data_IF_374757177232
#
_entry.id   IF_374757177232
#
_cell.length_a   1.000
_cell.length_b   1.000
_cell.length_c   1.000
_cell.angle_alpha   90.00
_cell.angle_beta   90.00
_cell.angle_gamma   90.00
#
_symmetry.space_group_name_H-M   'P 1'
#
loop_
_entity.id
_entity.type
_entity.pdbx_description
1 polymer ?
#
# COMPACT_ATOMS: atom_id res chain seq x y z
N UNK A 1 18.86 50.70 37.07
CA UNK A 1 18.54 48.77 36.52
C UNK A 1 19.52 48.56 35.48
N UNK A 2 20.37 48.00 35.50
CA UNK A 2 22.07 48.33 34.93
C UNK A 2 22.23 47.32 33.88
N UNK A 3 22.93 47.86 33.16
CA UNK A 3 23.63 47.62 32.01
C UNK A 3 23.85 46.20 31.99
N UNK A 4 24.19 45.17 33.16
CA UNK A 4 24.39 43.95 33.23
C UNK A 4 23.00 42.79 32.82
N UNK A 5 21.96 43.58 33.14
CA UNK A 5 20.44 42.89 33.07
C UNK A 5 20.20 43.04 31.73
N UNK A 6 20.34 44.19 30.72
CA UNK A 6 19.92 44.09 29.28
C UNK A 6 21.35 42.96 28.54
N UNK A 7 22.18 42.96 28.99
CA UNK A 7 23.35 42.06 28.57
C UNK A 7 23.21 40.54 28.81
N UNK A 8 22.34 40.53 29.83
CA UNK A 8 21.71 38.76 30.00
C UNK A 8 20.50 38.70 29.32
N UNK A 9 19.40 39.17 29.30
CA UNK A 9 18.37 39.48 28.51
C UNK A 9 18.39 38.99 26.72
N UNK A 10 19.47 40.08 26.55
CA UNK A 10 20.46 39.79 24.96
C UNK A 10 20.89 38.59 24.57
N UNK A 11 21.55 38.07 25.76
CA UNK A 11 22.08 36.77 25.65
C UNK A 11 20.88 35.87 25.43
N UNK A 12 19.85 35.49 26.46
CA UNK A 12 18.83 34.60 26.44
C UNK A 12 18.20 34.84 25.26
N UNK A 13 17.65 35.86 24.87
CA UNK A 13 17.05 36.27 23.31
C UNK A 13 17.95 35.39 22.10
N UNK A 14 19.11 35.89 22.19
CA UNK A 14 20.44 34.93 21.51
C UNK A 14 20.22 33.30 21.41
N UNK A 15 20.52 32.93 22.95
CA UNK A 15 20.11 31.68 23.08
C UNK A 15 18.68 30.82 22.89
N UNK A 16 17.79 31.37 22.96
CA UNK A 16 16.05 30.60 22.43
C UNK A 16 16.08 30.88 20.94
N UNK A 17 16.45 31.79 20.42
CA UNK A 17 17.09 32.22 18.75
C UNK A 17 17.68 30.92 18.26
N UNK A 18 18.84 30.92 18.49
CA UNK A 18 19.67 29.53 18.53
C UNK A 18 19.03 28.76 18.19
N UNK A 19 18.35 27.66 19.65
CA UNK A 19 17.64 26.63 19.83
C UNK A 19 16.71 26.35 19.03
N UNK A 20 15.57 27.36 18.81
CA UNK A 20 14.78 27.48 18.09
C UNK A 20 15.06 27.52 16.55
N UNK A 21 16.24 28.00 15.71
CA UNK A 21 16.79 27.57 14.42
C UNK A 21 17.17 26.51 14.49
N UNK A 22 17.60 25.83 15.45
CA UNK A 22 18.56 24.01 15.77
C UNK A 22 17.33 23.50 15.38
N UNK A 23 15.92 23.34 16.08
CA UNK A 23 15.21 22.70 16.24
C UNK A 23 13.70 22.48 15.12
N UNK A 24 13.82 23.94 14.72
CA UNK A 24 13.08 24.14 13.60
C UNK A 24 14.38 23.59 11.97
N UNK A 25 15.32 23.66 12.04
CA UNK A 25 16.24 22.75 11.32
C UNK A 25 16.12 21.14 11.27
N UNK A 26 16.83 20.89 12.65
CA UNK A 26 16.12 19.76 12.47
C UNK A 26 14.95 18.87 12.58
N UNK A 27 13.67 19.96 12.36
CA UNK A 27 12.26 18.99 12.35
C UNK A 27 12.17 18.80 11.01
N UNK A 28 12.84 19.70 9.76
CA UNK A 28 12.49 19.68 8.54
C UNK A 28 13.85 19.04 7.58
N UNK A 29 14.29 18.76 8.77
CA UNK A 29 15.78 18.02 7.75
C UNK A 29 15.93 16.45 8.01
N UNK A 30 16.17 16.02 9.71
CA UNK A 30 16.19 14.73 10.13
C UNK A 30 14.92 14.40 10.96
N UNK A 31 14.02 15.32 11.17
CA UNK A 31 12.53 14.50 11.85
C UNK A 31 11.91 13.67 10.69
N UNK A 32 11.70 13.76 9.97
CA UNK A 32 10.82 13.06 8.69
C UNK A 32 11.16 11.26 8.25
N UNK A 33 12.56 11.19 8.28
CA UNK A 33 13.38 10.19 8.49
C UNK A 33 13.59 9.01 9.27
N UNK A 34 13.57 10.20 10.48
CA UNK A 34 13.12 9.47 12.27
C UNK A 34 12.22 9.25 12.25
N UNK A 35 10.80 9.39 12.04
CA UNK A 35 9.80 9.31 11.85
C UNK A 35 9.57 7.93 11.06
N UNK A 36 9.52 7.64 9.85
CA UNK A 36 9.60 7.08 9.11
C UNK A 36 10.41 5.56 9.35
N UNK A 37 11.90 5.85 9.67
CA UNK A 37 12.52 4.82 10.19
C UNK A 37 11.94 3.87 11.47
N UNK A 38 11.31 4.83 12.59
CA UNK A 38 10.63 4.09 13.84
C UNK A 38 9.35 3.67 13.30
N UNK A 39 8.58 3.59 12.23
CA UNK A 39 7.48 3.31 11.94
C UNK A 39 7.87 2.07 11.32
N UNK A 40 8.33 2.20 10.15
CA UNK A 40 8.79 1.13 9.09
C UNK A 40 10.05 0.22 9.48
N UNK A 41 9.71 -0.59 10.04
CA UNK A 41 10.62 -1.44 11.01
C UNK A 41 11.15 -3.04 10.12
N UNK A 42 12.02 -3.46 9.90
CA UNK A 42 12.73 -4.79 9.54
C UNK A 42 13.03 -5.59 10.73
N UNK A 43 12.33 -6.20 11.73
CA UNK A 43 12.90 -7.18 12.58
C UNK A 43 13.80 -8.29 12.87
N UNK A 44 14.38 -8.03 13.69
CA UNK A 44 16.20 -8.70 13.34
C UNK A 44 16.04 -10.14 12.86
N UNK A 45 14.80 -11.27 13.14
CA UNK A 45 14.26 -12.49 13.11
C UNK A 45 14.37 -12.41 11.52
N UNK A 46 15.40 -12.14 10.66
CA UNK A 46 15.54 -12.10 9.45
C UNK A 46 15.20 -14.07 9.28
N UNK A 47 14.11 -14.45 8.08
CA UNK A 47 13.76 -15.60 7.57
C UNK A 47 15.51 -16.09 7.26
N UNK A 48 15.61 -17.68 7.17
CA UNK A 48 16.79 -18.56 6.30
C UNK A 48 17.13 -18.06 4.67
N UNK A 49 17.80 -18.31 4.65
CA UNK A 49 18.45 -17.77 2.76
C UNK A 49 17.63 -18.65 1.97
N UNK A 50 17.05 -18.73 0.65
CA UNK A 50 16.23 -19.38 0.32
C UNK A 50 17.47 -20.41 -0.51
N UNK A 51 16.58 -21.15 -0.77
CA UNK A 51 17.64 -22.66 -1.77
C UNK A 51 17.82 -21.67 -2.85
N UNK A 52 19.27 -22.53 -4.09
CA UNK A 52 19.37 -21.79 -4.96
C UNK A 52 18.09 -22.54 -6.10
N UNK A 53 17.48 -23.13 -5.81
CA UNK A 53 16.47 -23.57 -6.59
C UNK A 53 15.41 -22.74 -6.37
N UNK A 54 14.66 -22.27 -5.22
CA UNK A 54 13.31 -21.18 -4.94
C UNK A 54 14.15 -19.71 -5.47
N UNK A 55 15.55 -19.68 -5.52
CA UNK A 55 16.20 -17.94 -6.16
C UNK A 55 15.81 -18.49 -7.59
N UNK A 56 15.85 -19.65 -8.37
CA UNK A 56 15.84 -19.89 -9.81
C UNK A 56 14.53 -19.75 -10.29
N UNK A 57 14.12 -20.72 -9.15
CA UNK A 57 12.51 -20.46 -9.35
C UNK A 57 12.01 -18.93 -9.73
N UNK A 58 12.14 -17.92 -8.56
CA UNK A 58 11.60 -16.84 -8.34
C UNK A 58 11.73 -15.37 -9.16
N UNK A 59 13.70 -16.08 -9.97
CA UNK A 59 14.10 -15.18 -11.07
C UNK A 59 13.25 -15.28 -12.35
N UNK A 60 12.20 -16.30 -12.55
CA UNK A 60 11.39 -16.85 -13.66
C UNK A 60 9.85 -16.17 -13.23
N UNK A 61 9.32 -15.56 -12.10
CA UNK A 61 8.43 -15.35 -11.51
C UNK A 61 8.04 -14.10 -11.81
N UNK A 62 6.56 -13.47 -12.25
CA UNK A 62 6.44 -11.97 -12.62
C UNK A 62 5.91 -11.85 -11.48
N UNK A 63 6.63 -11.74 -10.05
CA UNK A 63 6.50 -11.09 -8.69
C UNK A 63 5.42 -9.93 -8.95
N UNK A 64 3.99 -9.92 -8.13
CA UNK A 64 3.50 -8.60 -8.08
C UNK A 64 2.63 -8.38 -6.74
N UNK A 65 3.50 -7.37 -6.02
CA UNK A 65 2.92 -6.85 -5.13
C UNK A 65 1.83 -5.62 -5.17
N UNK A 66 0.14 -6.11 -4.46
CA UNK A 66 -0.84 -4.72 -4.22
C UNK A 66 -0.79 -3.79 -3.28
N UNK A 67 0.24 -3.70 -2.54
CA UNK A 67 0.24 -2.42 -2.07
C UNK A 67 1.58 -2.26 -1.04
N UNK A 68 1.86 -1.03 -1.11
CA UNK A 68 3.06 -0.28 -0.50
C UNK A 68 2.42 1.23 -0.30
N UNK A 69 2.91 2.21 0.72
CA UNK A 69 2.59 3.00 1.11
C UNK A 69 3.97 4.33 0.91
N UNK A 70 5.73 3.42 0.10
CA UNK A 70 6.13 4.43 -0.16
C UNK A 70 6.08 5.95 -0.33
N UNK A 71 5.34 6.00 -1.32
CA UNK A 71 4.79 7.39 -2.14
C UNK A 71 4.74 8.60 -0.57
N UNK A 72 3.86 8.15 0.10
CA UNK A 72 3.59 9.26 1.56
C UNK A 72 5.40 9.92 2.15
N UNK A 73 6.41 8.51 1.98
CA UNK A 73 7.88 9.28 2.75
C UNK A 73 8.34 10.05 1.94
N UNK A 74 9.69 10.64 2.32
CA UNK A 74 10.56 11.63 1.95
C UNK A 74 11.51 11.16 1.45
N UNK A 75 11.95 10.32 0.52
CA UNK A 75 12.46 9.15 -0.66
C UNK A 75 12.52 9.53 -1.70
N UNK A 76 13.97 9.60 -2.07
CA UNK A 76 14.06 8.94 -3.63
C UNK A 76 13.68 7.81 -4.09
N UNK A 77 12.57 7.16 -5.06
CA UNK A 77 12.17 6.03 -5.02
C UNK A 77 13.33 5.10 -6.19
N UNK A 78 14.09 6.05 -6.82
CA UNK A 78 15.07 5.58 -7.65
C UNK A 78 16.44 5.29 -6.96
N UNK A 79 16.82 5.63 -5.40
CA UNK A 79 17.97 5.33 -4.99
C UNK A 79 17.31 4.13 -3.87
N UNK A 80 18.51 3.55 -3.77
CA UNK A 80 18.14 2.24 -2.62
C UNK A 80 18.72 3.34 -1.36
N UNK A 81 17.33 3.17 -0.27
CA UNK A 81 17.75 4.10 0.65
C UNK A 81 17.84 3.56 2.07
N UNK A 82 18.83 3.95 3.13
CA UNK A 82 18.79 3.30 3.91
C UNK A 82 17.85 3.11 5.11
N UNK A 83 16.51 3.32 4.51
CA UNK A 83 15.24 3.23 5.89
C UNK A 83 13.80 2.89 4.80
N UNK A 84 13.00 2.03 5.14
CA UNK A 84 11.71 1.60 4.36
C UNK A 84 12.54 0.66 4.02
N UNK A 85 10.63 -0.09 3.20
CA UNK A 85 11.03 -1.51 2.61
C UNK A 85 11.05 -1.51 0.77
N UNK A 86 10.33 -0.31 0.31
CA UNK A 86 10.38 -0.29 -1.00
C UNK A 86 11.35 0.73 -1.56
N UNK A 87 11.81 0.43 -2.28
CA UNK A 87 12.70 1.52 -3.74
C UNK A 87 12.97 0.49 -4.85
N UNK A 88 13.09 1.55 -6.22
CA UNK A 88 13.48 0.26 -7.23
C UNK A 88 14.55 -0.61 -7.21
N UNK A 89 15.79 0.09 -6.89
CA UNK A 89 17.33 -1.13 -6.37
C UNK A 89 16.23 -2.32 -5.84
N UNK A 90 15.47 -2.01 -4.83
CA UNK A 90 15.17 -3.45 -3.85
C UNK A 90 13.81 -3.76 -4.75
N UNK A 91 12.94 -3.31 -5.34
CA UNK A 91 11.97 -4.28 -6.48
C UNK A 91 12.89 -4.66 -7.41
N UNK A 92 13.61 -4.21 -8.01
CA UNK A 92 14.97 -5.36 -9.12
C UNK A 92 15.47 -6.12 -8.57
N UNK A 93 15.92 -6.42 -6.97
CA UNK A 93 16.47 -7.43 -6.35
C UNK A 93 15.49 -8.58 -6.28
N UNK A 94 14.58 -8.11 -5.60
CA UNK A 94 13.38 -8.98 -5.33
C UNK A 94 12.53 -9.42 -6.65
N UNK A 95 12.74 -9.20 -7.72
CA UNK A 95 12.44 -9.37 -8.92
C UNK A 95 10.77 -9.40 -9.22
N UNK A 96 10.64 -7.83 -8.28
CA UNK A 96 9.49 -7.61 -8.58
C UNK A 96 9.01 -6.83 -9.91
N UNK A 97 8.17 -7.43 -10.62
CA UNK A 97 7.39 -7.40 -11.92
C UNK A 97 7.01 -5.77 -12.01
N UNK A 98 5.47 -5.71 -11.18
CA UNK A 98 4.75 -5.18 -10.85
C UNK A 98 4.56 -4.41 -9.11
N UNK A 99 4.94 -2.85 -8.93
CA UNK A 99 4.37 -2.58 -7.48
C UNK A 99 3.14 -2.07 -7.67
N UNK A 100 1.84 -2.14 -6.87
CA UNK A 100 1.09 -1.34 -6.40
C UNK A 100 1.40 -0.18 -5.84
N UNK A 101 1.72 0.93 -6.01
CA UNK A 101 1.61 2.03 -4.72
C UNK A 101 0.66 3.04 -4.66
N UNK A 102 0.38 2.77 -3.52
CA UNK A 102 -0.67 3.46 -2.49
C UNK A 102 -0.70 4.64 -2.13
N UNK A 103 -1.38 5.32 -2.11
CA UNK A 103 -1.87 6.68 -1.47
C UNK A 103 -2.50 6.93 -0.61
N UNK A 104 -1.66 7.24 1.12
CA UNK A 104 -2.36 7.33 2.43
C UNK A 104 -2.32 8.96 2.51
N UNK A 105 -4.12 9.41 2.41
CA UNK A 105 -4.24 10.91 2.56
C UNK A 105 -4.30 11.21 4.16
N UNK A 106 -4.97 10.57 4.88
CA UNK A 106 -4.92 10.59 6.14
C UNK A 106 -5.12 9.83 7.11
N UNK A 107 -4.58 9.73 8.72
CA UNK A 107 -4.46 9.00 9.54
C UNK A 107 -4.74 9.36 11.12
N UNK A 108 -5.55 8.91 11.78
CA UNK A 108 -5.87 9.48 13.26
C UNK A 108 -4.67 8.88 13.77
N UNK A 109 -4.81 10.15 14.69
CA UNK A 109 -4.15 10.19 16.06
C UNK A 109 -4.34 8.97 17.17
N UNK A 110 -3.80 8.07 17.79
CA UNK A 110 -3.47 7.16 18.39
C UNK A 110 -4.48 6.00 17.70
N UNK A 111 -4.41 5.76 16.62
CA UNK A 111 -4.47 4.76 15.19
C UNK A 111 -4.63 3.40 16.19
N UNK A 112 -5.87 2.82 15.46
CA UNK A 112 -6.25 1.36 16.40
C UNK A 112 -6.86 0.55 15.38
N UNK A 113 -7.14 -0.75 15.67
CA UNK A 113 -7.98 -1.87 14.77
C UNK A 113 -9.01 -1.78 14.90
N UNK A 114 -9.44 -0.89 16.33
CA UNK A 114 -10.42 -1.11 17.39
C UNK A 114 -12.08 -0.13 16.63
N UNK A 115 -11.73 1.24 16.99
CA UNK A 115 -12.39 2.23 16.42
C UNK A 115 -11.42 3.65 16.25
N UNK A 116 -11.68 4.49 15.32
CA UNK A 116 -11.24 5.43 15.04
C UNK A 116 -12.09 6.51 14.94
N UNK A 117 -12.16 7.86 14.94
CA UNK A 117 -12.69 8.96 14.51
C UNK A 117 -11.87 9.68 13.30
N UNK A 118 -12.65 10.82 12.62
CA UNK A 118 -11.97 11.28 11.20
C UNK A 118 -11.35 12.93 12.22
N UNK A 119 -11.38 12.80 13.68
CA UNK A 119 -11.28 14.03 13.82
C UNK A 119 -9.94 14.72 14.03
N UNK A 120 -8.97 14.25 13.58
CA UNK A 120 -7.55 14.20 13.79
C UNK A 120 -6.59 13.70 12.04
N UNK A 121 -5.43 14.16 12.21
CA UNK A 121 -4.45 13.80 11.30
C UNK A 121 -3.17 13.38 11.50
N UNK A 122 -2.47 13.02 11.11
CA UNK A 122 -1.01 12.85 11.51
C UNK A 122 -0.69 12.46 10.54
N UNK A 123 -0.84 12.93 8.73
CA UNK A 123 -0.44 13.31 7.71
C UNK A 123 -0.02 14.87 7.58
N UNK A 124 -0.75 15.34 7.79
CA UNK A 124 -0.91 16.75 8.05
C UNK A 124 0.74 17.40 8.38
N UNK A 125 0.73 17.15 9.58
CA UNK A 125 2.26 17.20 9.80
C UNK A 125 3.53 16.83 9.57
N UNK A 126 3.12 15.54 9.27
CA UNK A 126 4.30 14.88 8.58
C UNK A 126 4.60 15.77 6.59
N UNK A 127 3.62 16.03 6.15
CA UNK A 127 3.63 16.90 4.59
C UNK A 127 3.87 18.17 5.19
N UNK A 128 4.05 18.94 6.89
CA UNK A 128 4.76 20.33 6.28
C UNK A 128 6.25 20.02 6.78
N UNK A 129 6.62 19.20 7.82
CA UNK A 129 7.79 18.65 8.07
C UNK A 129 8.69 17.87 6.68
N UNK A 130 7.52 17.44 5.47
CA UNK A 130 8.78 17.08 4.64
C UNK A 130 8.89 17.95 3.54
N UNK A 131 8.11 19.27 3.91
CA UNK A 131 8.42 20.52 2.94
C UNK A 131 7.33 20.04 1.44
N UNK A 132 6.69 19.53 1.57
CA UNK A 132 5.62 19.04 0.25
C UNK A 132 5.04 20.11 -0.22
N UNK A 133 4.33 20.41 -1.33
CA UNK A 133 3.55 21.84 -1.77
C UNK A 133 2.69 21.81 -0.67
N UNK A 134 2.30 23.60 -0.37
CA UNK A 134 1.39 24.14 0.28
C UNK A 134 0.25 23.73 0.55
N UNK A 135 -0.35 22.84 -0.93
CA UNK A 135 -1.55 23.02 -1.51
C UNK A 135 -1.91 21.19 -0.61
N UNK A 136 -0.75 20.47 -0.25
CA UNK A 136 -1.02 19.55 0.37
C UNK A 136 -1.69 19.64 1.87
N UNK A 137 -1.04 20.61 2.03
CA UNK A 137 -1.30 20.79 3.71
C UNK A 137 -2.75 20.62 4.43
N UNK A 138 -3.86 21.36 3.55
CA UNK A 138 -4.98 21.00 3.60
C UNK A 138 -5.91 20.21 2.64
N UNK A 139 -5.46 19.88 1.80
CA UNK A 139 -6.52 18.98 1.61
C UNK A 139 -5.73 17.42 1.14
N UNK A 140 -6.96 16.65 1.21
CA UNK A 140 -6.40 15.17 1.06
C UNK A 140 -6.51 14.73 -0.25
N UNK A 141 -7.09 15.78 -1.24
CA UNK A 141 -6.97 15.49 -2.84
C UNK A 141 -5.59 15.70 -3.12
N UNK A 142 -4.87 17.01 -2.76
CA UNK A 142 -3.78 17.51 -3.22
C UNK A 142 -2.69 16.66 -2.75
N UNK A 143 -3.02 16.02 -1.40
CA UNK A 143 -2.02 14.90 -1.28
C UNK A 143 -2.23 13.95 -1.95
N UNK A 144 -3.15 13.31 -2.65
CA UNK A 144 -2.88 11.77 -3.18
C UNK A 144 -2.49 12.38 -4.58
N UNK A 145 -2.70 13.60 -5.51
CA UNK A 145 -2.37 14.44 -6.67
C UNK A 145 -1.09 14.14 -6.25
N UNK A 146 -0.24 14.76 -5.55
CA UNK A 146 1.20 15.17 -5.41
C UNK A 146 1.93 13.82 -5.29
N UNK A 147 1.38 12.83 -4.84
CA UNK A 147 1.60 11.16 -4.88
C UNK A 147 1.90 10.80 -5.91
N UNK A 148 0.68 11.01 -6.59
CA UNK A 148 0.63 10.50 -8.54
C UNK A 148 1.55 11.49 -8.79
N UNK A 149 1.78 12.95 -8.69
CA UNK A 149 3.13 13.26 -9.56
C UNK A 149 4.60 12.99 -9.36
N UNK A 150 4.91 12.32 -7.51
CA UNK A 150 6.04 12.08 -7.06
C UNK A 150 6.41 10.61 -8.10
N UNK A 151 5.16 9.64 -8.26
CA UNK A 151 5.38 8.37 -8.72
C UNK A 151 5.39 8.78 -10.75
N UNK A 152 4.77 9.67 -11.28
CA UNK A 152 4.97 10.13 -12.95
C UNK A 152 6.91 10.75 -12.72
N UNK A 153 7.18 11.17 -11.71
CA UNK A 153 8.28 11.87 -11.88
C UNK A 153 9.61 10.97 -11.98
N UNK A 154 9.68 9.83 -10.88
CA UNK A 154 10.16 9.18 -11.02
C UNK A 154 10.14 7.92 -11.98
N UNK A 155 9.02 7.45 -12.49
CA UNK A 155 9.04 6.66 -13.60
C UNK A 155 9.99 7.45 -15.39
N UNK A 156 9.41 8.88 -14.80
CA UNK A 156 10.68 9.79 -16.01
C UNK A 156 11.47 9.29 -16.03
N UNK A 157 12.50 9.81 -14.59
CA UNK A 157 13.65 9.70 -14.42
C UNK A 157 14.60 8.93 -14.56
N UNK A 158 13.48 7.51 -14.32
CA UNK A 158 14.08 5.96 -13.86
C UNK A 158 15.04 5.49 -15.53
N UNK A 159 14.52 6.15 -16.53
CA UNK A 159 15.43 5.92 -18.12
C UNK A 159 14.58 4.57 -18.28
N UNK A 160 13.32 4.52 -18.05
CA UNK A 160 12.65 3.29 -18.06
C UNK A 160 12.52 1.98 -17.64
N UNK A 161 13.47 2.29 -16.69
CA UNK A 161 13.02 1.18 -15.47
C UNK A 161 11.82 0.90 -14.90
N UNK A 162 11.14 2.13 -14.48
CA UNK A 162 9.97 1.13 -13.79
C UNK A 162 8.85 2.45 -14.63
N UNK A 163 7.92 2.11 -15.65
CA UNK A 163 6.70 1.85 -16.32
C UNK A 163 5.71 2.15 -15.31
N UNK A 164 4.54 3.07 -16.01
CA UNK A 164 3.39 3.35 -15.44
C UNK A 164 2.41 2.20 -15.92
N UNK A 165 1.40 1.80 -15.34
CA UNK A 165 0.38 1.08 -15.74
C UNK A 165 -0.51 1.45 -15.50
N UNK A 166 -1.18 1.52 -16.76
CA UNK A 166 -2.50 2.69 -16.96
C UNK A 166 -3.93 1.69 -17.36
N UNK A 167 -3.32 0.85 -18.35
CA UNK A 167 -4.37 0.19 -19.24
C UNK A 167 -4.04 -1.64 -19.09
N UNK A 168 -5.02 -2.11 -19.57
CA UNK A 168 -4.60 -3.45 -20.06
C UNK A 168 -3.21 -4.07 -20.87
N UNK A 169 -3.17 -3.11 -22.20
CA UNK A 169 -1.99 -2.45 -22.87
C UNK A 169 -0.50 -2.75 -21.90
N UNK A 170 -0.94 -1.76 -21.11
CA UNK A 170 0.80 -1.14 -20.30
C UNK A 170 1.09 -2.76 -19.45
N UNK A 171 -0.47 -3.84 -18.97
CA UNK A 171 0.46 -4.76 -18.54
C UNK A 171 0.50 -6.00 -19.59
N UNK A 172 0.56 -6.09 -20.62
CA UNK A 172 0.65 -6.60 -21.51
C UNK A 172 2.04 -6.10 -22.38
N UNK A 173 2.55 -5.24 -22.22
CA UNK A 173 4.04 -4.72 -22.77
C UNK A 173 4.74 -4.89 -21.47
N UNK A 174 4.86 -4.82 -20.22
CA UNK A 174 5.16 -4.93 -19.05
C UNK A 174 5.49 -6.61 -19.05
N UNK A 175 4.15 -7.37 -19.54
CA UNK A 175 4.55 -9.23 -19.35
C UNK A 175 5.49 -9.06 -20.55
N UNK A 176 5.29 -8.39 -21.62
CA UNK A 176 6.34 -9.25 -22.76
C UNK A 176 7.32 -8.72 -22.09
N UNK A 177 8.03 -7.25 -21.87
CA UNK A 177 9.56 -6.76 -21.58
C UNK A 177 10.25 -7.82 -20.58
N UNK A 178 9.38 -8.09 -19.32
CA UNK A 178 9.62 -9.30 -18.70
C UNK A 178 10.44 -10.49 -19.20
N UNK A 179 9.54 -10.63 -19.97
CA UNK A 179 9.49 -12.16 -20.58
C UNK A 179 10.68 -12.02 -21.73
N UNK A 180 11.05 -10.89 -22.23
CA UNK A 180 12.20 -10.54 -22.96
C UNK A 180 13.64 -10.52 -22.04
N UNK A 181 13.11 -10.73 -21.07
CA UNK A 181 14.52 -9.92 -19.64
C UNK A 181 14.82 -9.10 -19.85
N UNK A 182 14.17 -7.47 -20.11
CA UNK A 182 14.31 -6.69 -19.59
C UNK A 182 13.95 -6.36 -18.27
N UNK A 183 14.62 -5.37 -17.54
CA UNK A 183 15.03 -5.49 -16.11
C UNK A 183 13.81 -3.87 -15.80
N UNK A 184 12.61 -4.61 -15.94
CA UNK A 184 11.66 -3.25 -15.72
C UNK A 184 10.61 -3.65 -14.96
N UNK A 185 10.06 -2.89 -14.06
CA UNK A 185 9.41 -2.76 -12.91
C UNK A 185 8.15 -1.59 -13.27
N UNK A 186 6.89 -2.66 -13.36
CA UNK A 186 5.28 -1.76 -13.42
C UNK A 186 5.35 -0.95 -12.03
N UNK A 187 4.75 0.49 -12.15
CA UNK A 187 3.88 0.59 -11.24
C UNK A 187 2.48 1.44 -11.74
N UNK A 188 1.69 0.81 -10.55
CA UNK A 188 0.18 1.36 -10.51
C UNK A 188 0.28 1.81 -9.32
N UNK A 189 -0.98 3.48 -9.93
CA UNK A 189 -0.57 3.87 -8.88
C UNK A 189 -2.29 3.75 -8.06
N UNK A 190 -2.40 3.76 -6.81
CA UNK A 190 -3.81 3.21 -5.91
C UNK A 190 -4.06 4.20 -5.17
N UNK A 191 -4.92 4.50 -4.54
CA UNK A 191 -5.45 5.36 -3.27
C UNK A 191 -6.10 4.46 -2.31
N UNK A 192 -5.24 4.92 -0.51
CA UNK A 192 -6.02 4.08 0.48
C UNK A 192 -7.05 4.70 0.85
N UNK A 193 -8.35 4.63 1.12
CA UNK A 193 -9.17 5.88 1.54
C UNK A 193 -9.49 6.56 0.22
N UNK A 194 -10.53 6.64 0.24
CA UNK A 194 -11.98 7.96 -0.52
C UNK A 194 -12.02 9.36 -0.21
N UNK A 195 -11.47 9.16 1.44
CA UNK A 195 -11.71 10.43 1.91
C UNK A 195 -10.91 11.61 1.31
N UNK A 196 -10.47 10.88 0.24
CA UNK A 196 -9.43 12.23 -0.41
C UNK A 196 -10.17 12.80 -2.14
N UNK A 197 -11.69 12.29 -1.55
CA UNK A 197 -12.27 12.82 -2.20
C UNK A 197 -13.05 14.14 -1.79
N UNK A 198 -13.02 14.12 -0.73
CA UNK A 198 -13.62 15.32 -0.26
C UNK A 198 -15.14 15.68 -0.17
N UNK A 199 -15.68 14.60 -0.24
CA UNK A 199 -16.91 14.16 -0.19
C UNK A 199 -17.70 14.72 -2.07
N UNK A 200 -16.82 15.04 -2.60
CA UNK A 200 -16.94 15.34 -4.06
C UNK A 200 -16.77 14.46 -4.98
N UNK A 201 -17.90 14.00 -5.86
CA UNK A 201 -18.19 12.79 -6.94
C UNK A 201 -17.29 13.48 -8.17
N UNK A 202 -16.99 14.40 -8.70
CA UNK A 202 -16.17 14.99 -9.71
C UNK A 202 -14.76 14.62 -9.29
N UNK A 203 -14.08 14.21 -8.08
CA UNK A 203 -12.92 14.40 -7.72
C UNK A 203 -12.66 12.58 -8.23
N UNK A 204 -12.88 11.70 -8.37
CA UNK A 204 -13.09 10.63 -9.06
C UNK A 204 -12.53 10.71 -10.34
N UNK A 205 -12.69 11.70 -11.53
CA UNK A 205 -12.32 12.08 -12.89
C UNK A 205 -10.89 13.15 -12.65
N UNK A 206 -10.39 13.83 -11.34
CA UNK A 206 -9.00 14.56 -11.31
C UNK A 206 -8.48 13.02 -10.40
N UNK A 207 -8.64 11.95 -9.74
CA UNK A 207 -7.39 11.22 -9.30
C UNK A 207 -7.65 9.99 -10.71
N UNK A 208 -8.38 9.58 -11.63
CA UNK A 208 -7.79 9.05 -12.62
C UNK A 208 -7.43 9.79 -13.90
N UNK A 209 -7.34 11.03 -13.73
CA UNK A 209 -6.85 11.93 -14.89
C UNK A 209 -5.18 11.51 -14.23
N UNK A 210 -5.03 11.72 -13.51
CA UNK A 210 -3.64 12.26 -12.34
C UNK A 210 -2.84 10.38 -12.62
N UNK A 211 -3.67 8.80 -12.69
CA UNK A 211 -3.29 7.85 -12.85
C UNK A 211 -3.87 7.04 -12.10
N UNK A 212 -4.79 7.22 -10.94
CA UNK A 212 -5.54 6.26 -10.27
C UNK A 212 -6.49 5.42 -10.90
N UNK A 213 -5.73 3.97 -10.64
CA UNK A 213 -5.86 2.73 -11.21
C UNK A 213 -7.07 1.66 -10.45
N UNK A 214 -6.56 1.69 -8.63
CA UNK A 214 -7.08 1.22 -7.68
C UNK A 214 -7.20 2.23 -6.69
N UNK A 215 -8.45 1.53 -6.00
CA UNK A 215 -8.92 2.61 -4.86
C UNK A 215 -9.69 1.59 -3.92
N UNK A 216 -8.78 1.85 -2.22
CA UNK A 216 -9.97 1.35 -1.57
C UNK A 216 -11.05 2.63 -0.55
N UNK A 217 -11.84 2.09 -0.42
CA UNK A 217 -12.88 3.09 0.03
C UNK A 217 -12.75 3.71 1.28
N UNK A 218 -12.10 3.12 2.02
CA UNK A 218 -11.68 3.65 3.43
C UNK A 218 -10.39 2.97 3.85
N UNK A 219 -10.11 4.13 5.24
CA UNK A 219 -8.67 3.69 5.51
C UNK A 219 -9.14 3.41 7.19
N UNK A 220 -8.60 4.05 8.01
CA UNK A 220 -8.81 3.88 9.45
C UNK A 220 -10.43 4.31 10.01
N UNK A 221 -11.00 4.88 9.36
CA UNK A 221 -12.24 5.75 9.96
C UNK A 221 -13.03 5.53 8.80
N UNK A 222 -14.57 5.72 9.45
CA UNK A 222 -15.63 5.65 8.03
C UNK A 222 -15.66 7.32 7.42
N UNK A 223 -15.79 7.33 6.45
CA UNK A 223 -15.46 8.71 5.65
C UNK A 223 -16.91 8.62 4.73
N UNK A 224 -17.00 9.90 3.87
CA UNK A 224 -18.23 9.96 2.97
C UNK A 224 -18.48 9.06 2.21
N UNK A 225 -17.63 8.11 1.95
CA UNK A 225 -18.33 6.93 0.74
C UNK A 225 -19.07 5.47 1.53
N UNK A 226 -17.95 5.31 2.59
CA UNK A 226 -17.80 4.14 3.47
C UNK A 226 -17.67 3.56 4.68
N UNK A 227 -18.26 3.18 5.32
CA UNK A 227 -17.94 2.33 6.89
C UNK A 227 -16.39 1.91 6.68
N UNK A 228 -15.70 2.35 7.88
CA UNK A 228 -14.53 1.38 7.67
C UNK A 228 -14.58 0.63 8.73
N UNK A 229 -13.30 -0.66 8.36
CA UNK A 229 -13.51 -1.94 9.78
C UNK A 229 -12.86 -1.26 11.21
N UNK A 230 -12.24 -0.43 10.94
CA UNK A 230 -11.85 0.42 11.90
C UNK A 230 -12.58 1.83 12.72
N UNK A 231 -13.21 1.81 11.80
CA UNK A 231 -14.74 2.85 12.30
C UNK A 231 -15.04 2.65 13.49
N UNK A 232 -15.85 3.97 13.54
CA UNK A 232 -16.75 4.08 14.94
C UNK A 232 -18.11 3.19 14.57
N UNK A 233 -18.40 3.80 13.46
CA UNK A 233 -20.16 3.12 12.58
C UNK A 233 -20.19 2.08 12.52
N UNK A 234 -18.76 1.85 11.29
CA UNK A 234 -18.74 0.55 10.63
C UNK A 234 -20.15 0.06 9.72
N UNK A 235 -20.44 1.18 8.73
CA UNK A 235 -21.22 1.38 8.07
C UNK A 235 -21.47 0.49 6.88
N UNK A 236 -22.11 0.25 5.69
CA UNK A 236 -22.36 0.31 4.83
C UNK A 236 -22.20 1.23 3.89
N UNK A 237 -21.60 1.12 2.10
CA UNK A 237 -21.95 2.23 1.36
C UNK A 237 -23.30 3.52 1.76
N UNK A 238 -22.40 4.61 1.62
CA UNK A 238 -23.10 5.62 1.41
C UNK A 238 -24.08 5.85 0.43
N UNK A 239 -25.01 6.76 -0.38
CA UNK A 239 -25.19 7.15 -1.50
C UNK A 239 -24.10 7.67 -2.47
N UNK A 240 -23.16 8.06 -1.58
CA UNK A 240 -21.84 8.89 -2.83
C UNK A 240 -21.47 7.52 -2.80
N UNK A 241 -21.41 6.49 -1.94
CA UNK A 241 -20.17 5.48 -2.06
C UNK A 241 -20.56 4.36 -3.57
N UNK A 242 -22.05 4.27 -3.47
CA UNK A 242 -22.64 3.67 -4.20
C UNK A 242 -22.32 4.10 -5.84
N UNK A 243 -22.24 5.47 -5.78
CA UNK A 243 -22.06 5.85 -6.95
C UNK A 243 -20.62 5.99 -7.51
N UNK A 244 -19.96 6.53 -6.89
CA UNK A 244 -18.39 5.90 -6.69
C UNK A 244 -17.90 4.83 -7.19
N UNK A 245 -18.75 3.50 -6.60
CA UNK A 245 -18.61 2.21 -6.82
C UNK A 245 -18.85 2.18 -8.40
N UNK A 246 -19.84 2.19 -8.65
CA UNK A 246 -20.74 2.22 -10.26
C UNK A 246 -19.10 2.70 -11.32
N UNK A 247 -18.90 4.22 -10.91
CA UNK A 247 -18.11 4.98 -11.53
C UNK A 247 -16.43 3.96 -11.78
N UNK A 248 -16.15 3.69 -10.96
CA UNK A 248 -14.91 2.97 -10.98
C UNK A 248 -14.94 1.53 -11.60
N UNK A 249 -16.12 0.48 -11.47
CA UNK A 249 -16.48 0.02 -12.13
C UNK A 249 -16.77 0.32 -13.90
N UNK A 250 -17.21 1.29 -14.02
CA UNK A 250 -17.40 1.72 -15.39
C UNK A 250 -16.22 2.36 -15.85
N UNK A 251 -15.02 2.72 -15.19
CA UNK A 251 -14.25 3.29 -15.30
C UNK A 251 -12.79 2.24 -15.91
N UNK A 252 -12.94 1.69 -14.93
CA UNK A 252 -11.55 0.31 -14.98
C UNK A 252 -10.98 0.73 -14.31
N UNK A 253 -11.06 1.15 -12.98
CA UNK A 253 -10.91 1.61 -11.95
C UNK A 253 -10.89 -0.02 -10.79
N UNK A 254 -9.97 -0.78 -10.21
CA UNK A 254 -10.04 -1.71 -9.54
C UNK A 254 -10.72 -0.76 -8.19
N UNK A 255 -11.70 -1.68 -7.59
CA UNK A 255 -11.84 -1.75 -6.53
C UNK A 255 -11.49 -2.80 -5.48
N UNK A 256 -10.79 -1.82 -4.17
CA UNK A 256 -10.34 -2.17 -3.09
C UNK A 256 -10.86 -2.58 -1.90
N UNK A 257 -11.33 -3.68 -1.48
CA UNK A 257 -12.35 -4.26 -0.21
C UNK A 257 -11.11 -3.44 1.30
N UNK A 258 -9.90 -3.51 1.08
CA UNK A 258 -9.13 -3.24 2.29
C UNK A 258 -9.52 -2.41 2.99
N UNK A 259 -9.45 -2.65 4.57
CA UNK A 259 -10.33 -1.43 5.52
C UNK A 259 -11.79 -1.21 5.46
N UNK A 260 -12.09 -1.68 4.42
CA UNK A 260 -14.07 -1.24 4.57
C UNK A 260 -14.55 -2.39 5.52
N UNK A 261 -15.59 -2.33 6.06
CA UNK A 261 -16.49 -2.78 7.29
C UNK A 261 -17.47 -3.69 6.23
N UNK A 262 -17.39 -4.68 7.40
CA UNK A 262 -17.92 -6.02 6.76
C UNK A 262 -19.28 -6.03 5.93
N UNK A 263 -19.49 -4.64 6.60
CA UNK A 263 -21.11 -4.29 5.96
C UNK A 263 -21.06 -3.75 4.61
N UNK A 264 -19.89 -2.79 4.70
CA UNK A 264 -19.78 -2.31 3.36
C UNK A 264 -19.20 -3.26 2.02
N UNK A 265 -18.14 -4.51 2.35
CA UNK A 265 -17.62 -5.25 2.17
C UNK A 265 -18.90 -6.02 1.51
N UNK A 266 -19.82 -6.60 2.28
CA UNK A 266 -20.68 -7.77 1.92
C UNK A 266 -21.53 -6.59 0.65
N UNK A 267 -21.93 -5.62 0.83
CA UNK A 267 -22.43 -4.55 0.17
C UNK A 267 -21.78 -4.67 -1.48
N UNK A 268 -19.95 -4.48 -1.10
CA UNK A 268 -20.14 -4.51 -2.88
C UNK A 268 -19.84 -5.81 -3.45
N UNK A 269 -19.32 -6.21 -2.45
CA UNK A 269 -19.51 -7.98 -3.08
C UNK A 269 -20.54 -8.46 -3.99
N UNK A 270 -21.95 -8.11 -3.55
CA UNK A 270 -23.16 -8.28 -3.95
C UNK A 270 -23.06 -7.55 -5.12
N UNK A 271 -22.69 -6.50 -5.19
CA UNK A 271 -23.18 -5.41 -6.37
C UNK A 271 -22.19 -5.37 -7.65
N UNK A 272 -21.07 -6.44 -7.34
CA UNK A 272 -19.91 -6.54 -8.37
C UNK A 272 -19.78 -7.19 -9.56
N UNK A 273 -19.72 -6.10 -10.24
CA UNK A 273 -19.62 -6.81 -12.06
C UNK A 273 -17.97 -7.17 -12.48
N UNK A 274 -17.00 -6.71 -11.62
CA UNK A 274 -15.89 -6.57 -12.05
C UNK A 274 -15.24 -7.53 -11.29
N UNK A 275 -14.15 -7.59 -11.32
CA UNK A 275 -13.46 -8.98 -10.24
C UNK A 275 -12.89 -7.57 -9.32
N UNK A 276 -13.06 -7.96 -7.75
CA UNK A 276 -12.97 -6.81 -6.91
C UNK A 276 -11.59 -7.46 -6.00
N UNK A 277 -10.77 -6.64 -5.19
CA UNK A 277 -9.29 -6.75 -4.81
C UNK A 277 -9.31 -6.72 -3.14
N UNK A 278 -8.71 -7.72 -2.38
CA UNK A 278 -8.61 -7.08 -1.13
C UNK A 278 -7.11 -7.09 -1.08
N UNK A 279 -6.50 -6.10 -1.62
CA UNK A 279 -5.32 -5.39 -2.08
C UNK A 279 -3.74 -6.04 -0.72
N UNK A 280 -4.28 -6.12 0.58
CA UNK A 280 -3.74 -6.35 1.96
C UNK A 280 -4.51 -6.81 2.55
N UNK A 281 -4.04 -7.43 3.73
CA UNK A 281 -4.76 -7.75 4.95
C UNK A 281 -4.28 -9.65 5.13
N UNK A 282 -4.61 -10.30 5.95
CA UNK A 282 -4.61 -11.74 5.99
C UNK A 282 -5.91 -11.93 6.22
N UNK A 283 -6.09 -13.44 7.00
CA UNK A 283 -7.25 -14.23 7.36
C UNK A 283 -7.35 -14.51 8.83
N UNK A 284 -8.78 -14.25 8.95
CA UNK A 284 -9.14 -15.00 10.44
C UNK A 284 -8.80 -16.18 10.89
N UNK A 285 -8.74 -17.03 10.12
CA UNK A 285 -8.38 -18.45 10.72
C UNK A 285 -7.08 -18.68 10.59
N UNK A 286 -6.12 -18.19 10.82
CA UNK A 286 -5.00 -18.29 10.98
C UNK A 286 -4.17 -16.73 11.81
N UNK A 287 -4.85 -15.81 11.94
CA UNK A 287 -4.98 -14.73 13.03
C UNK A 287 -5.95 -13.57 13.05
N UNK A 288 -6.55 -14.13 14.19
CA UNK A 288 -8.27 -13.53 14.06
C UNK A 288 -8.19 -12.22 14.99
N UNK A 289 -7.92 -11.47 14.25
CA UNK A 289 -7.93 -10.02 14.37
C UNK A 289 -9.07 -9.16 13.11
N UNK A 290 -9.78 -8.33 13.57
CA UNK A 290 -10.60 -7.74 13.25
C UNK A 290 -10.48 -6.74 12.01
N UNK A 291 -8.89 -6.29 11.48
CA UNK A 291 -8.64 -6.42 10.12
C UNK A 291 -8.38 -7.78 9.16
N UNK A 292 -8.44 -8.80 9.46
CA UNK A 292 -8.52 -9.69 8.56
C UNK A 292 -9.73 -10.31 8.15
N UNK A 293 -9.65 -10.93 7.20
CA UNK A 293 -11.07 -11.37 6.09
C UNK A 293 -11.30 -12.84 6.81
N UNK A 294 -12.95 -13.18 6.73
CA UNK A 294 -13.73 -14.03 6.93
C UNK A 294 -13.52 -15.33 6.12
N UNK A 295 -13.91 -16.42 5.93
CA UNK A 295 -13.79 -17.69 5.01
C UNK A 295 -15.51 -16.97 3.87
N UNK A 296 -16.59 -16.19 4.23
CA UNK A 296 -17.45 -15.55 3.85
C UNK A 296 -16.88 -14.61 2.66
N UNK A 297 -16.01 -13.84 3.24
CA UNK A 297 -15.30 -12.27 2.34
C UNK A 297 -14.82 -12.82 1.54
N UNK A 298 -13.52 -14.21 1.70
CA UNK A 298 -12.93 -14.59 0.38
C UNK A 298 -14.00 -15.23 -0.09
N UNK A 299 -14.57 -16.11 0.10
CA UNK A 299 -15.71 -16.76 -0.96
C UNK A 299 -16.54 -15.36 -1.71
N UNK A 300 -16.39 -14.64 -1.37
CA UNK A 300 -16.63 -13.70 -2.05
C UNK A 300 -16.09 -12.69 -2.70
N UNK A 301 -14.79 -12.57 -2.59
CA UNK A 301 -14.36 -12.08 -3.51
C UNK A 301 -13.70 -13.25 -4.51
N UNK A 302 -13.52 -14.26 -4.19
CA UNK A 302 -13.77 -15.59 -5.63
C UNK A 302 -14.73 -15.69 -5.94
N UNK A 303 -16.31 -15.34 -6.25
CA UNK A 303 -17.47 -15.51 -6.73
C UNK A 303 -16.98 -13.86 -7.83
N UNK A 304 -17.08 -12.94 -7.39
CA UNK A 304 -16.33 -11.98 -8.51
C UNK A 304 -15.26 -11.95 -9.39
N UNK A 305 -14.03 -13.36 -9.12
CA UNK A 305 -13.07 -13.69 -10.19
C UNK A 305 -12.17 -12.85 -9.47
N UNK A 306 -11.95 -12.03 -7.94
CA UNK A 306 -10.81 -11.22 -7.89
C UNK A 306 -9.60 -12.16 -6.67
N UNK A 307 -9.34 -11.12 -5.80
CA UNK A 307 -7.95 -11.75 -5.35
C UNK A 307 -7.75 -10.89 -3.84
N UNK A 308 -7.12 -11.76 -3.11
CA UNK A 308 -7.00 -11.94 -1.45
C UNK A 308 -5.43 -11.56 -1.60
N UNK A 309 -4.90 -10.12 -1.23
CA UNK A 309 -3.41 -10.34 -1.03
C UNK A 309 -3.43 -10.60 0.02
N UNK A 310 -1.50 -11.15 0.31
CA UNK A 310 -1.67 -11.58 2.20
C UNK A 310 -0.93 -10.98 2.53
N UNK A 311 -0.66 -9.79 3.16
CA UNK A 311 0.33 -9.09 3.91
C UNK A 311 1.01 -10.04 5.28
N UNK A 312 2.18 -9.12 5.27
CA UNK A 312 3.55 -9.35 6.14
C UNK A 312 3.94 -9.46 7.56
N UNK A 313 2.91 -8.56 8.08
CA UNK A 313 2.93 -7.53 9.44
C UNK A 313 2.28 -8.26 10.33
N UNK A 314 2.64 -8.50 11.41
CA UNK A 314 2.31 -8.91 12.59
C UNK A 314 0.36 -9.39 12.87
N UNK A 315 -0.12 -7.79 12.43
CA UNK A 315 -1.72 -7.97 12.56
C UNK A 315 -2.29 -8.61 11.26
N UNK A 316 -1.65 -9.00 10.06
CA UNK A 316 -2.11 -9.46 8.99
C UNK A 316 -2.15 -11.56 9.71
N UNK A 317 -0.84 -11.68 10.01
CA UNK A 317 -0.39 -12.84 10.15
C UNK A 317 -0.01 -14.01 11.14
N UNK A 318 -0.20 -12.76 12.16
CA UNK A 318 0.03 -13.23 13.90
C UNK A 318 1.64 -13.40 13.93
N UNK A 319 2.31 -13.94 13.50
CA UNK A 319 4.16 -14.33 13.39
C UNK A 319 4.77 -13.84 12.18
N UNK A 320 5.54 -12.77 12.50
CA UNK A 320 6.38 -12.79 11.03
C UNK A 320 7.63 -13.27 10.69
N UNK A 321 6.74 -14.56 9.81
CA UNK A 321 7.82 -15.53 9.54
C UNK A 321 6.72 -16.29 8.11
N UNK A 322 8.20 -16.54 7.22
CA UNK A 322 7.37 -16.82 5.48
C UNK A 322 6.27 -18.42 6.05
N UNK A 323 6.54 -19.10 6.95
CA UNK A 323 5.42 -19.63 7.34
C UNK A 323 4.02 -19.22 7.29
N UNK A 324 4.14 -18.31 8.26
CA UNK A 324 2.51 -17.64 8.84
C UNK A 324 1.56 -17.05 7.20
N UNK A 325 2.74 -16.66 6.81
CA UNK A 325 2.40 -15.92 5.56
C UNK A 325 1.52 -17.04 4.28
N UNK A 326 2.26 -17.59 4.60
CA UNK A 326 2.19 -19.26 3.31
C UNK A 326 0.48 -20.18 3.97
N UNK A 327 0.82 -20.07 5.45
CA UNK A 327 -0.56 -20.26 6.28
C UNK A 327 -1.90 -20.02 5.79
N UNK A 328 -1.42 -18.69 5.87
CA UNK A 328 -2.56 -17.71 5.74
C UNK A 328 -3.25 -17.45 3.70
N UNK A 329 -2.17 -17.71 2.63
CA UNK A 329 -2.03 -18.12 1.54
C UNK A 329 -3.03 -19.45 1.41
N UNK A 330 -3.00 -20.66 2.08
CA UNK A 330 -3.07 -21.52 1.60
C UNK A 330 -4.11 -21.70 2.53
N UNK A 331 -4.77 -21.12 3.37
CA UNK A 331 -6.44 -21.02 3.81
C UNK A 331 -7.15 -19.86 2.59
N UNK A 332 -6.69 -18.89 2.01
CA UNK A 332 -7.21 -18.52 0.85
C UNK A 332 -7.96 -19.37 -0.10
N UNK A 333 -6.15 -20.60 -0.36
CA UNK A 333 -6.35 -21.13 -1.46
C UNK A 333 -8.01 -22.09 -0.85
N UNK A 334 -7.70 -22.37 0.32
CA UNK A 334 -8.56 -23.37 0.55
C UNK A 334 -10.23 -23.13 0.75
N UNK A 335 -10.24 -21.70 0.59
CA UNK A 335 -11.62 -21.33 1.08
C UNK A 335 -12.22 -20.88 -0.32
N UNK A 336 -10.75 -20.02 -0.99
CA UNK A 336 -11.88 -19.58 -2.28
C UNK A 336 -11.24 -20.31 -3.81
N UNK A 337 -10.21 -21.10 -4.03
CA UNK A 337 -9.27 -21.82 -4.97
C UNK A 337 -7.84 -21.17 -4.99
N UNK A 338 -7.10 -21.67 -5.76
CA UNK A 338 -5.93 -20.85 -6.25
C UNK A 338 -5.84 -19.76 -6.83
N UNK A 339 -6.49 -19.27 -7.73
CA UNK A 339 -7.21 -18.42 -8.67
C UNK A 339 -7.24 -16.71 -7.32
N UNK A 340 -7.39 -17.35 -6.33
CA UNK A 340 -7.73 -15.61 -5.01
C UNK A 340 -6.67 -15.56 -4.76
N UNK A 341 -5.51 -16.21 -4.18
CA UNK A 341 -4.52 -15.97 -3.53
C UNK A 341 -3.73 -14.72 -4.25
N UNK A 342 -3.12 -14.09 -4.04
CA UNK A 342 -2.23 -13.49 -3.86
C UNK A 342 -1.39 -12.64 -2.88
N UNK A 343 -0.35 -11.57 -3.29
CA UNK A 343 0.57 -10.93 -2.54
C UNK A 343 -0.22 -9.38 -2.03
N UNK A 344 0.26 -9.04 -1.15
CA UNK A 344 0.15 -7.58 -0.59
C UNK A 344 0.44 -7.40 0.54
N UNK A 345 2.01 -7.02 0.72
CA UNK A 345 2.73 -6.80 1.51
C UNK A 345 2.19 -5.54 2.67
N UNK A 346 1.62 -4.30 2.32
CA UNK A 346 1.60 -3.58 3.23
C UNK A 346 2.79 -2.80 3.51
N UNK A 347 3.81 -2.58 2.56
CA UNK A 347 5.50 -2.15 2.95
C UNK A 347 5.45 -0.73 3.17
N UNK A 348 5.98 -0.52 3.57
CA UNK A 348 6.14 1.30 3.92
C UNK A 348 4.72 2.10 4.73
N UNK A 349 3.83 1.05 4.52
CA UNK A 349 2.48 1.50 5.48
C UNK A 349 2.75 1.36 7.30
N UNK A 350 3.82 1.62 7.66
CA UNK A 350 4.18 1.72 9.22
C UNK A 350 3.92 0.52 9.93
N UNK A 351 4.39 -0.23 9.34
CA UNK A 351 4.48 -1.69 9.92
C UNK A 351 5.41 -2.18 10.05
N UNK A 352 5.82 -3.35 11.04
CA UNK A 352 7.16 -3.99 11.55
C UNK A 352 6.95 -5.27 10.49
N UNK A 353 8.09 -6.01 9.67
CA UNK A 353 7.74 -7.22 8.71
C UNK A 353 9.63 -7.69 8.74
N UNK A 354 9.45 -8.61 8.95
CA UNK A 354 10.60 -9.81 8.84
C UNK A 354 11.12 -9.58 7.54
N UNK A 355 10.72 -9.09 6.33
CA UNK A 355 12.14 -8.57 5.33
C UNK A 355 11.39 -7.76 4.53
N UNK A 356 12.23 -6.95 3.59
CA UNK A 356 12.13 -6.74 2.68
C UNK A 356 11.69 -6.66 1.71
N UNK A 357 11.25 -5.55 0.05
CA UNK A 357 10.82 -6.18 -0.83
C UNK A 357 12.04 -7.02 -2.01
N UNK A 358 13.64 -7.05 -1.32
CA UNK A 358 14.28 -7.47 -2.05
C UNK A 358 14.43 -9.39 -1.28
N UNK A 359 13.79 -9.49 -0.63
CA UNK A 359 14.20 -10.85 0.10
C UNK A 359 12.63 -11.42 -0.42
N UNK A 360 12.17 -11.23 -1.37
CA UNK A 360 10.98 -11.80 -1.57
C UNK A 360 10.78 -13.54 -1.70
N UNK A 361 11.98 -13.72 -2.55
CA UNK A 361 12.22 -15.37 -2.70
C UNK A 361 12.16 -16.50 -1.00
N UNK A 362 12.02 -15.66 -0.21
CA UNK A 362 11.56 -16.58 0.79
C UNK A 362 10.00 -17.16 1.11
N UNK A 363 9.08 -16.09 0.03
CA UNK A 363 7.53 -16.90 0.21
C UNK A 363 7.93 -18.01 -0.65
N UNK A 364 8.72 -17.69 -1.71
CA UNK A 364 8.87 -18.64 -2.65
C UNK A 364 9.10 -19.91 -2.34
N UNK A 365 10.60 -19.99 -1.13
CA UNK A 365 11.16 -21.12 -0.81
C UNK A 365 9.78 -22.02 -0.09
N UNK A 366 8.99 -21.25 0.55
CA UNK A 366 8.08 -22.05 1.79
C UNK A 366 7.07 -22.53 0.89
N UNK A 367 6.34 -22.09 -0.37
CA UNK A 367 5.46 -22.66 -0.98
C UNK A 367 6.20 -23.60 -1.72
N UNK A 368 7.35 -24.18 -2.00
CA UNK A 368 8.15 -25.10 -2.90
C UNK A 368 8.06 -26.13 -1.46
N UNK A 369 8.46 -25.56 -0.48
CA UNK A 369 8.71 -26.60 1.13
C UNK A 369 7.59 -27.43 1.34
N UNK A 370 6.27 -26.51 0.91
CA UNK A 370 4.90 -27.20 0.91
C UNK A 370 4.57 -28.03 -0.20
N UNK A 371 4.91 -28.21 -0.85
CA UNK A 371 5.13 -28.88 -1.90
C UNK A 371 4.13 -28.60 -3.33
N UNK A 372 3.91 -27.34 -3.33
CA UNK A 372 3.11 -26.67 -4.44
C UNK A 372 4.15 -26.54 -5.27
N UNK A 373 3.37 -26.68 -7.08
CA UNK A 373 4.05 -26.74 -8.43
C UNK A 373 4.02 -25.52 -8.42
N UNK A 374 5.66 -25.14 -9.59
CA UNK A 374 5.95 -24.37 -10.05
C UNK A 374 4.57 -23.29 -11.06
N UNK A 375 3.70 -23.81 -11.29
CA UNK A 375 2.45 -23.02 -12.16
C UNK A 375 1.98 -22.67 -11.05
N UNK A 376 1.61 -23.06 -9.92
CA UNK A 376 0.51 -22.75 -8.75
C UNK A 376 1.66 -21.51 -7.96
N UNK A 377 2.69 -21.50 -7.51
CA UNK A 377 4.05 -20.51 -7.45
C UNK A 377 3.75 -19.70 -8.12
N UNK A 378 3.58 -19.69 -9.55
CA UNK A 378 3.35 -18.08 -10.22
C UNK A 378 2.08 -17.64 -10.31
N UNK A 379 1.41 -18.47 -10.30
CA UNK A 379 0.09 -18.26 -9.59
C UNK A 379 -0.28 -17.06 -8.65
N UNK A 380 0.21 -17.19 -7.81
CA UNK A 380 0.03 -16.92 -6.31
C UNK A 380 1.25 -15.65 -6.03
N UNK A 381 2.10 -16.02 -6.93
CA UNK A 381 3.25 -14.84 -6.88
C UNK A 381 3.15 -13.74 -7.54
N UNK A 382 2.15 -13.59 -8.63
CA UNK A 382 1.35 -12.37 -9.38
C UNK A 382 0.52 -12.95 -10.55
N UNK A 383 1.02 -14.02 -11.06
CA UNK A 383 -0.14 -14.41 -12.04
C UNK A 383 -1.19 -13.89 -11.88
N UNK A 384 -2.25 -14.36 -10.76
CA UNK A 384 -3.38 -14.19 -10.47
C UNK A 384 -3.95 -12.30 -10.62
N UNK A 385 -2.65 -11.81 -9.64
CA UNK A 385 -3.19 -10.14 -9.62
C UNK A 385 -2.81 -9.86 -10.93
N UNK A 386 -2.10 -10.25 -12.16
CA UNK A 386 -1.74 -10.05 -13.46
C UNK A 386 -3.50 -10.32 -14.25
N UNK A 387 -3.61 -11.32 -14.02
CA UNK A 387 -5.26 -11.81 -14.44
C UNK A 387 -6.36 -10.98 -14.34
N UNK A 388 -6.44 -10.27 -12.70
CA UNK A 388 -7.39 -9.03 -12.39
C UNK A 388 -7.23 -7.43 -13.03
N UNK A 389 -6.58 -7.29 -13.02
CA UNK A 389 -5.85 -6.24 -13.87
C UNK A 389 -5.81 -6.35 -14.91
N UNK A 390 -5.48 -7.43 -15.72
CA UNK A 390 -6.24 -7.60 -17.20
C UNK A 390 -7.83 -7.15 -17.43
N UNK A 391 -8.44 -8.16 -16.72
CA UNK A 391 -10.01 -8.29 -16.44
C UNK A 391 -10.35 -6.51 -16.33
N UNK A 392 -10.05 -5.99 -15.31
CA UNK A 392 -10.74 -4.48 -15.05
C UNK A 392 -9.98 -3.40 -15.46
N UNK A 393 -8.23 -3.25 -15.75
CA UNK A 393 -8.23 -2.06 -16.43
C UNK A 393 -8.70 -1.43 -17.21
N UNK A 394 -9.19 -0.16 -17.78
CA UNK A 394 -9.32 -0.21 -19.58
C UNK A 394 -8.48 -0.76 -20.73
N UNK A 395 -8.85 0.08 -22.16
CA UNK A 395 -8.09 -0.53 -22.61
C UNK A 395 -7.19 0.43 -23.50
#
# INVERSE_FOLDING_TARGET
>A
MTHHRRRWLRRSVIGLGAVVVVAGGAFFTVGPGMVEKSMNKLDPGRPSEPSREARALHARLLVVDMHADTLMWDRDLLDRAVRGHVDLPRLREGGVALQVFSSVSKSPKGQNYDANTADSDNITLLTIAQLQPPRTWGSLLERSLYHAEKLEQAAKDSGGALMLIRTKADVDRLIAARRAGQDVTGALFSVEGLQNLEGQFDNVARLEAAGMRMAGFTHFFDNEVAGSMHGVDKGGLTDLGRRVFDAMEQRGIIVDLAHASHTAMDEMLRRATKPLVASHGGVQATCDVNRNLTDEEIRGVARTGGVVGVGYWDAAVCELTPKAVVDAIEHVIKVGGIETAALGSDYDGAVTVAWDTSDLAVITQELLDRGHSEEEIAAIMGGNTLRVMRAVLPD
#
